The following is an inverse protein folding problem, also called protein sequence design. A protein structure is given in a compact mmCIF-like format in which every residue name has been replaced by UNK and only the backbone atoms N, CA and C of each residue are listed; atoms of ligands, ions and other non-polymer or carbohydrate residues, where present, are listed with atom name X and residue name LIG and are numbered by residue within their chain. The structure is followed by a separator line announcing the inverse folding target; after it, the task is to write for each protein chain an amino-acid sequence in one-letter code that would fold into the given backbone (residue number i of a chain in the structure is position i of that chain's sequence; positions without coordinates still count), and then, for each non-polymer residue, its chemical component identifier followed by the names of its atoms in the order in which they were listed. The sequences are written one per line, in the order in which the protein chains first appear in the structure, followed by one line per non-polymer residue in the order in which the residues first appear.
data_IF_247694591179
#
_entry.id   IF_247694591179
#
_cell.length_a   1.000
_cell.length_b   1.000
_cell.length_c   1.000
_cell.angle_alpha   90.00
_cell.angle_beta   90.00
_cell.angle_gamma   90.00
#
_symmetry.space_group_name_H-M   'P 1'
#
loop_
_entity.id
_entity.type
_entity.pdbx_description
1 polymer ?
#
# COMPACT_ATOMS: atom_id res chain seq x y z
N UNK A 1 9.63 18.45 -17.15
CA UNK A 1 8.57 19.09 -15.91
C UNK A 1 9.61 17.94 -14.99
N UNK A 2 10.16 18.83 -13.93
CA UNK A 2 10.56 18.07 -12.60
C UNK A 2 9.27 18.10 -11.28
N UNK A 3 8.56 17.60 -11.83
CA UNK A 3 7.76 17.08 -10.44
C UNK A 3 7.75 15.40 -9.95
N UNK A 4 8.61 14.67 -10.60
CA UNK A 4 9.16 13.16 -10.33
C UNK A 4 8.33 12.43 -9.46
N UNK A 5 8.50 13.11 -8.17
CA UNK A 5 7.51 12.35 -6.99
C UNK A 5 5.85 13.04 -6.46
N UNK A 6 6.03 14.29 -6.45
CA UNK A 6 4.55 15.02 -6.61
C UNK A 6 3.45 14.30 -7.41
N UNK A 7 3.96 13.78 -8.99
CA UNK A 7 3.30 13.08 -9.73
C UNK A 7 2.99 11.69 -9.49
N UNK A 8 3.34 11.12 -8.64
CA UNK A 8 3.28 9.38 -8.44
C UNK A 8 2.27 9.49 -7.55
N UNK A 9 1.76 10.22 -7.39
CA UNK A 9 0.67 10.37 -6.11
C UNK A 9 -0.72 9.90 -6.93
N UNK A 10 -0.97 10.63 -8.25
CA UNK A 10 -1.88 10.38 -8.94
C UNK A 10 -1.89 9.27 -10.13
N UNK A 11 -0.91 8.50 -10.73
CA UNK A 11 -1.20 7.14 -11.11
C UNK A 11 -1.31 5.70 -10.05
N UNK A 12 -0.88 6.19 -9.05
CA UNK A 12 -1.12 4.95 -7.57
C UNK A 12 -2.63 4.98 -7.56
N UNK A 13 -3.00 6.44 -7.29
CA UNK A 13 -4.79 6.34 -6.87
C UNK A 13 -5.63 5.68 -7.87
N UNK A 14 -5.24 6.18 -9.01
CA UNK A 14 -5.59 5.83 -10.39
C UNK A 14 -5.71 4.03 -10.35
N UNK A 15 -4.49 3.40 -10.22
CA UNK A 15 -4.68 2.43 -10.34
C UNK A 15 -5.20 1.93 -9.25
N UNK A 16 -5.27 2.09 -8.02
CA UNK A 16 -5.74 1.87 -6.59
C UNK A 16 -7.28 1.27 -6.66
N UNK A 17 -8.17 1.77 -7.78
CA UNK A 17 -9.31 1.89 -8.29
C UNK A 17 -9.94 0.33 -8.45
N UNK A 18 -9.33 0.14 -9.83
CA UNK A 18 -9.92 -1.23 -10.37
C UNK A 18 -8.39 -2.64 -9.63
N UNK A 19 -7.10 -1.84 -8.71
CA UNK A 19 -6.69 -3.12 -8.75
C UNK A 19 -6.81 -4.30 -7.84
N UNK A 20 -7.07 -5.80 -8.87
CA UNK A 20 -6.90 -7.28 -8.53
C UNK A 20 -6.12 -7.23 -7.07
N UNK A 21 -5.11 -6.44 -6.99
CA UNK A 21 -3.98 -7.02 -5.92
C UNK A 21 -4.20 -6.09 -4.94
N UNK A 22 -4.51 -4.90 -5.07
CA UNK A 22 -4.30 -3.72 -4.08
C UNK A 22 -2.70 -3.49 -3.26
N UNK A 23 -3.08 -2.25 -3.57
CA UNK A 23 -2.11 -1.30 -2.27
C UNK A 23 -2.21 -1.72 -1.15
N UNK A 24 -1.43 -2.90 -0.17
CA UNK A 24 -1.31 -3.17 0.84
C UNK A 24 -0.46 -2.65 1.58
N UNK A 25 -0.75 -1.77 2.83
CA UNK A 25 0.06 -1.05 3.85
C UNK A 25 -0.01 -1.67 5.09
N UNK A 26 1.33 -1.65 6.05
CA UNK A 26 1.41 -1.74 7.59
C UNK A 26 1.47 -0.81 8.13
N UNK A 27 1.04 -0.76 9.23
CA UNK A 27 1.56 0.51 10.04
C UNK A 27 2.53 0.16 10.87
N UNK A 28 3.11 1.52 10.83
CA UNK A 28 4.85 1.52 11.94
C UNK A 28 5.06 2.72 11.61
N UNK A 29 5.80 2.78 12.57
CA UNK A 29 6.38 4.02 13.62
C UNK A 29 7.34 5.08 12.67
N UNK A 30 7.96 4.64 12.01
CA UNK A 30 8.51 5.23 10.51
C UNK A 30 9.44 4.65 9.96
N UNK A 31 9.99 5.40 8.21
CA UNK A 31 10.39 5.14 7.54
C UNK A 31 11.43 3.85 7.47
N UNK A 32 12.66 4.29 8.40
CA UNK A 32 13.79 3.46 8.86
C UNK A 32 12.89 1.58 9.03
N UNK A 33 12.38 1.34 9.99
CA UNK A 33 11.64 0.45 10.42
C UNK A 33 11.25 -0.30 9.54
N UNK A 34 10.22 0.39 8.38
CA UNK A 34 9.91 -0.11 7.12
C UNK A 34 10.44 -0.39 6.46
N UNK A 35 11.61 0.11 5.78
CA UNK A 35 12.97 -0.25 5.23
C UNK A 35 13.71 -1.98 5.64
N UNK A 36 13.93 -1.30 6.55
CA UNK A 36 14.99 -2.76 7.78
C UNK A 36 13.70 -4.04 7.69
N UNK A 37 12.63 -3.87 7.11
CA UNK A 37 11.38 -4.83 7.54
C UNK A 37 11.00 -5.58 9.03
N UNK A 38 11.05 -4.41 9.72
CA UNK A 38 10.83 -4.60 11.38
C UNK A 38 9.66 -4.22 11.66
N UNK A 39 8.69 -4.22 10.91
CA UNK A 39 7.63 -3.42 10.95
C UNK A 39 6.55 -5.12 10.71
N UNK A 40 6.66 -6.06 11.51
CA UNK A 40 5.68 -7.24 11.44
C UNK A 40 4.49 -6.76 12.19
N UNK A 41 3.65 -6.87 11.80
CA UNK A 41 1.57 -7.06 12.48
C UNK A 41 1.66 -8.22 13.32
N UNK A 42 1.12 -7.99 13.72
CA UNK A 42 0.52 -9.35 14.70
C UNK A 42 -0.45 -10.48 14.16
N UNK A 43 -1.34 -9.90 13.00
CA UNK A 43 -2.14 -10.32 12.15
C UNK A 43 -2.53 -9.32 10.95
N UNK A 44 -2.72 -10.14 9.74
CA UNK A 44 -3.29 -9.71 8.91
C UNK A 44 -4.06 -8.76 8.52
N UNK A 45 -5.18 -8.26 9.39
CA UNK A 45 -6.28 -7.27 9.70
C UNK A 45 -5.65 -6.18 10.31
N UNK A 46 -4.19 -6.01 10.34
CA UNK A 46 -3.91 -5.01 10.78
C UNK A 46 -3.44 -4.35 9.26
N UNK A 47 -3.17 -5.22 8.20
CA UNK A 47 -3.07 -4.26 6.46
C UNK A 47 -4.50 -3.24 6.21
N UNK A 48 -3.58 -2.37 5.71
CA UNK A 48 -5.02 -1.51 4.74
C UNK A 48 -4.84 -1.05 3.41
N UNK A 49 -5.97 -1.46 3.01
CA UNK A 49 -5.93 -0.75 1.55
C UNK A 49 -5.45 0.80 1.43
N UNK A 50 -4.42 1.09 0.72
CA UNK A 50 -4.20 2.64 0.20
C UNK A 50 -4.99 2.79 -1.29
N UNK A 51 -5.44 4.47 -1.41
CA UNK A 51 -6.16 4.84 -2.22
C UNK A 51 -7.71 4.40 -2.11
N UNK A 52 -8.46 4.19 -3.30
CA UNK A 52 -9.59 4.11 -3.04
C UNK A 52 -10.71 3.21 -2.23
N UNK A 53 -10.15 1.95 -1.70
CA UNK A 53 -10.57 0.64 -0.84
C UNK A 53 -10.04 1.12 0.22
N UNK A 54 -9.36 2.65 0.74
CA UNK A 54 -9.04 2.26 2.03
C UNK A 54 -9.97 2.37 2.89
N UNK A 55 -9.99 1.92 4.51
CA UNK A 55 -10.61 1.71 5.48
C UNK A 55 -10.76 3.63 6.12
N UNK A 56 -12.06 4.26 6.34
CA UNK A 56 -12.28 5.28 6.83
C UNK A 56 -12.19 5.42 8.30
N UNK A 57 -12.04 4.29 9.06
CA UNK A 57 -11.15 4.03 9.80
C UNK A 57 -9.63 4.16 10.64
N UNK A 58 -9.16 3.83 9.23
CA UNK A 58 -7.90 3.72 9.40
C UNK A 58 -6.91 5.29 9.80
N UNK A 59 -6.30 5.23 11.09
CA UNK A 59 -5.75 6.31 11.46
C UNK A 59 -3.92 5.91 11.82
N UNK A 60 -3.22 6.88 12.01
CA UNK A 60 -2.04 6.72 11.86
C UNK A 60 -1.19 6.99 10.53
N UNK A 61 -0.01 6.23 10.72
CA UNK A 61 1.03 6.59 9.39
C UNK A 61 1.35 4.82 8.98
N UNK A 62 0.84 4.09 7.99
CA UNK A 62 1.39 3.47 6.88
C UNK A 62 2.37 3.00 5.82
N UNK A 63 2.90 2.13 5.79
CA UNK A 63 3.85 2.05 4.71
C UNK A 63 3.69 0.84 4.10
N UNK A 64 4.34 1.25 2.46
CA UNK A 64 4.08 0.09 1.13
C UNK A 64 5.38 0.58 0.30
N UNK A 65 5.52 -0.87 -0.58
CA UNK A 65 6.21 -0.46 -1.10
C UNK A 65 5.11 -0.85 -2.74
N UNK A 66 6.32 0.13 -4.00
CA UNK A 66 5.42 -0.31 -5.22
C UNK A 66 6.60 -0.66 -6.14
N UNK A 67 5.97 -0.87 -7.08
CA UNK A 67 6.76 -1.77 -8.50
C UNK A 67 7.75 -0.33 -8.75
N UNK A 68 8.63 -0.61 -9.57
CA UNK A 68 8.94 0.53 -10.34
C UNK A 68 7.89 0.96 -11.80
N UNK A 69 7.56 0.12 -12.17
CA UNK A 69 6.64 0.46 -13.38
C UNK A 69 5.18 -0.18 -12.72
N UNK A 70 4.34 -0.20 -13.82
CA UNK A 70 2.83 -0.39 -13.90
C UNK A 70 2.87 -1.88 -14.04
N UNK A 71 1.98 -2.76 -13.33
CA UNK A 71 1.27 -2.88 -12.20
C UNK A 71 1.82 -2.11 -11.05
N UNK A 72 1.34 -1.16 -10.22
CA UNK A 72 2.44 -0.55 -9.10
C UNK A 72 1.69 -1.48 -8.14
N UNK A 73 0.78 -1.65 -7.99
CA UNK A 73 0.41 -2.51 -6.54
C UNK A 73 1.21 -3.88 -6.69
N UNK A 74 1.85 -4.34 -5.42
CA UNK A 74 2.54 -5.54 -5.52
C UNK A 74 1.98 -6.39 -4.84
N UNK A 75 0.43 -6.36 -4.19
CA UNK A 75 -0.33 -6.91 -3.88
C UNK A 75 0.27 -7.54 -2.33
N UNK A 76 -0.66 -8.57 -1.27
CA UNK A 76 -0.64 -8.54 -0.11
C UNK A 76 0.70 -9.07 0.32
N UNK A 77 1.79 -8.83 1.27
CA UNK A 77 3.02 -9.04 1.82
C UNK A 77 2.86 -10.60 2.19
N UNK A 78 4.24 -11.67 1.48
CA UNK A 78 4.02 -12.69 1.42
C UNK A 78 2.74 -13.37 0.79
N UNK A 79 1.98 -13.08 0.22
CA UNK A 79 0.74 -13.66 -0.10
C UNK A 79 0.01 -14.74 0.89
N UNK A 80 -1.25 -14.58 0.45
CA UNK A 80 -2.51 -14.20 -0.42
C UNK A 80 -3.17 -13.67 0.84
N UNK A 81 -3.81 -12.03 0.21
CA UNK A 81 -4.65 -11.48 0.59
C UNK A 81 -5.22 -10.56 -0.46
N UNK A 82 -6.11 -11.24 -1.49
CA UNK A 82 -7.67 -11.09 -1.20
C UNK A 82 -8.72 -12.25 -1.54
N UNK A 83 -9.84 -12.44 -1.37
CA UNK A 83 -10.99 -13.09 -2.34
C UNK A 83 -11.17 -12.43 -3.55
N UNK A 84 -11.91 -10.89 -3.52
CA UNK A 84 -11.42 -9.84 -3.98
C UNK A 84 -11.33 -8.50 -3.50
N UNK A 85 -10.38 -7.39 -4.11
CA UNK A 85 -10.43 -6.40 -4.17
C UNK A 85 -10.96 -5.65 -5.48
N UNK A 86 -12.14 -4.93 -5.31
CA UNK A 86 -12.83 -3.91 -6.66
C UNK A 86 -12.06 -4.03 -8.01
#
# INVERSE_FOLDING_TARGET
TLSCDHTKVTPYFIESINSKKGFWAVPCTNRIAYNLGLCNPPSDKHYVLMGEHVSHKARGIFYLSTNADKPYALGFPGGRRPPYIP
#
